data_IF_513635792104
#
_entry.id   IF_513635792104
#
_cell.length_a   1.000
_cell.length_b   1.000
_cell.length_c   1.000
_cell.angle_alpha   90.00
_cell.angle_beta   90.00
_cell.angle_gamma   90.00
#
_symmetry.space_group_name_H-M   'P 1'
#
loop_
_entity.id
_entity.type
_entity.pdbx_description
1 polymer ?
#
# COMPACT_ATOMS: atom_id res chain seq x y z
N UNK A 1 -3.40 -21.52 20.31
CA UNK A 1 -2.21 -20.89 19.75
C UNK A 1 -1.76 -20.63 18.00
N UNK A 2 -2.38 -21.83 17.52
CA UNK A 2 -2.88 -20.92 16.23
C UNK A 2 -3.79 -19.60 15.73
N UNK A 3 -4.23 -19.18 16.47
CA UNK A 3 -5.39 -18.13 16.98
C UNK A 3 -4.37 -16.88 16.65
N UNK A 4 -3.90 -16.64 17.99
CA UNK A 4 -2.71 -16.26 18.22
C UNK A 4 -1.82 -15.76 16.88
N UNK A 5 -1.43 -16.32 16.30
CA UNK A 5 0.04 -16.71 14.82
C UNK A 5 -0.87 -15.72 13.68
N UNK A 6 -2.59 -16.08 13.69
CA UNK A 6 -2.95 -15.52 12.81
C UNK A 6 -2.84 -14.18 12.99
N UNK A 7 -3.47 -13.97 14.48
CA UNK A 7 -4.05 -12.55 14.30
C UNK A 7 -2.64 -11.70 14.45
N UNK A 8 -1.51 -12.26 14.60
CA UNK A 8 -0.47 -11.15 14.57
C UNK A 8 0.34 -11.04 13.22
N UNK A 9 -0.33 -12.04 12.31
CA UNK A 9 0.32 -12.13 10.56
C UNK A 9 -1.10 -11.32 10.03
N UNK A 10 -2.01 -10.94 10.85
CA UNK A 10 -3.22 -10.18 9.90
C UNK A 10 -2.82 -8.42 10.68
N UNK A 11 -2.09 -8.41 11.91
CA UNK A 11 -1.58 -6.91 12.13
C UNK A 11 -0.87 -6.51 11.46
N UNK A 12 0.26 -7.80 10.54
CA UNK A 12 1.07 -7.05 10.62
C UNK A 12 0.69 -7.01 8.96
N UNK A 13 -0.25 -7.88 8.62
CA UNK A 13 -0.82 -7.24 7.10
C UNK A 13 -1.89 -5.87 7.05
N UNK A 14 -2.41 -5.94 8.42
CA UNK A 14 -2.98 -4.45 8.19
C UNK A 14 -1.96 -2.99 8.45
N UNK A 15 -0.82 -3.73 9.55
CA UNK A 15 0.19 -2.42 9.01
C UNK A 15 0.91 -1.94 8.51
N UNK A 16 1.38 -2.78 7.44
CA UNK A 16 1.86 -2.82 5.71
C UNK A 16 0.83 -2.43 5.57
N UNK A 17 -0.22 -2.45 5.04
CA UNK A 17 -1.32 -1.68 4.17
C UNK A 17 -1.50 -0.41 4.38
N UNK A 18 -1.18 0.11 6.36
CA UNK A 18 -0.63 1.74 6.63
C UNK A 18 0.24 2.19 5.74
N UNK A 19 1.08 1.63 5.83
CA UNK A 19 2.01 2.44 5.69
C UNK A 19 2.37 2.30 4.07
N UNK A 20 2.21 1.36 3.19
CA UNK A 20 1.77 1.51 1.94
C UNK A 20 0.99 2.50 1.53
N UNK A 21 -0.33 3.01 2.11
CA UNK A 21 -1.12 3.94 2.35
C UNK A 21 -0.81 5.56 2.48
N UNK A 22 -0.07 5.21 3.35
CA UNK A 22 0.19 6.41 4.13
C UNK A 22 1.86 6.99 3.60
N UNK A 23 2.80 6.38 2.54
CA UNK A 23 3.54 6.71 1.48
C UNK A 23 3.11 6.91 0.34
N UNK A 24 2.04 6.28 -0.48
CA UNK A 24 1.20 6.95 -1.93
C UNK A 24 0.62 7.84 -1.49
N UNK A 25 -0.33 8.78 0.07
CA UNK A 25 -0.73 9.72 0.20
C UNK A 25 0.28 10.78 -0.13
N UNK A 26 1.56 10.43 0.60
CA UNK A 26 2.36 11.09 0.39
C UNK A 26 3.13 12.07 -0.87
N UNK A 27 3.22 11.20 -1.89
CA UNK A 27 2.99 11.42 -3.22
C UNK A 27 1.90 12.00 -4.02
N UNK A 28 0.57 11.87 -3.23
CA UNK A 28 -0.94 12.30 -4.13
C UNK A 28 -0.49 13.83 -3.16
N UNK A 29 -0.09 13.81 -1.82
CA UNK A 29 -0.26 15.35 -1.33
C UNK A 29 0.87 16.64 -2.04
N UNK A 30 2.16 15.59 -1.79
CA UNK A 30 2.86 16.25 -2.96
C UNK A 30 2.93 17.30 -4.41
N UNK A 31 1.64 16.08 -5.11
CA UNK A 31 1.22 16.68 -6.70
C UNK A 31 0.51 17.79 -6.53
N UNK A 32 -0.57 17.51 -5.08
CA UNK A 32 -0.91 18.83 -4.27
C UNK A 32 -0.99 19.80 -3.95
N UNK A 33 0.63 19.83 -3.51
CA UNK A 33 1.07 21.09 -2.41
C UNK A 33 0.79 22.19 -2.66
N UNK A 34 0.04 22.99 -4.08
CA UNK A 34 -0.22 24.11 -4.84
C UNK A 34 -1.15 24.54 -4.64
N UNK A 35 -1.98 23.35 -4.16
CA UNK A 35 -3.58 23.79 -3.81
C UNK A 35 -4.07 23.98 -2.64
N UNK A 36 -5.11 25.09 -1.99
CA UNK A 36 -5.08 25.71 -0.57
C UNK A 36 -5.97 24.77 0.20
N UNK A 37 -6.76 23.70 -0.51
CA UNK A 37 -7.32 22.78 0.28
C UNK A 37 -6.65 21.88 0.38
N UNK A 38 -6.59 21.04 1.69
CA UNK A 38 -6.68 20.11 2.01
C UNK A 38 -7.40 18.90 1.51
N UNK A 39 -6.22 18.00 1.24
CA UNK A 39 -6.66 16.45 0.28
C UNK A 39 -7.27 15.68 1.19
N UNK A 40 -8.55 15.05 1.28
CA UNK A 40 -8.74 14.23 2.22
C UNK A 40 -8.01 12.89 1.92
N UNK A 41 -7.55 12.44 3.33
CA UNK A 41 -7.13 10.96 2.95
C UNK A 41 -7.88 9.88 2.72
N UNK A 42 -7.55 9.14 1.49
CA UNK A 42 -8.02 8.41 0.63
C UNK A 42 -7.82 6.68 1.10
N UNK A 43 -8.59 5.82 0.52
CA UNK A 43 -7.93 4.54 0.64
C UNK A 43 -6.97 4.05 -0.46
N UNK A 44 -6.49 3.02 -0.12
CA UNK A 44 -5.32 2.72 -1.43
C UNK A 44 -5.87 2.55 -2.96
N UNK A 45 -6.79 2.08 -3.16
CA UNK A 45 -7.31 1.86 -4.40
C UNK A 45 -7.65 3.35 -4.79
N UNK A 46 -8.56 4.27 -4.06
CA UNK A 46 -8.73 5.80 -4.66
C UNK A 46 -7.12 6.48 -5.06
N UNK A 47 -6.28 5.98 -4.27
CA UNK A 47 -4.91 6.79 -4.44
C UNK A 47 -4.24 6.37 -5.65
N UNK A 48 -4.12 5.13 -5.83
CA UNK A 48 -3.56 4.20 -6.78
C UNK A 48 -4.32 5.13 -8.01
N UNK A 49 -5.47 4.73 -8.40
CA UNK A 49 -6.41 5.52 -9.18
C UNK A 49 -5.76 7.09 -9.57
N UNK A 50 -5.76 8.08 -8.55
CA UNK A 50 -5.29 9.24 -9.29
C UNK A 50 -3.81 9.05 -9.53
N UNK A 51 -3.37 8.68 -8.96
CA UNK A 51 -1.55 8.27 -9.17
C UNK A 51 -1.86 7.96 -10.58
N UNK A 52 -2.45 6.75 -11.09
CA UNK A 52 -2.37 6.16 -12.49
C UNK A 52 -3.18 7.25 -13.50
N UNK A 53 -3.95 8.46 -13.40
CA UNK A 53 -4.26 9.24 -13.81
C UNK A 53 -3.20 10.28 -14.23
N UNK A 54 -2.67 10.87 -13.26
CA UNK A 54 -1.53 11.79 -13.11
C UNK A 54 -1.09 11.24 -13.82
N UNK A 55 -0.13 9.90 -13.91
CA UNK A 55 1.35 9.56 -14.65
C UNK A 55 0.90 9.56 -16.33
N UNK A 56 -0.49 9.18 -16.28
CA UNK A 56 -1.06 8.62 -17.84
C UNK A 56 -1.04 10.21 -18.23
N UNK A 57 -1.29 11.62 -17.87
CA UNK A 57 -1.42 12.54 -18.14
C UNK A 57 -0.32 13.31 -17.82
N UNK A 58 0.80 12.54 -17.68
CA UNK A 58 2.08 12.97 -17.85
C UNK A 58 2.42 14.62 -16.79
N UNK A 59 1.73 14.18 -15.51
CA UNK A 59 1.45 15.28 -14.79
C UNK A 59 2.81 14.81 -13.35
N UNK A 60 3.16 14.06 -13.73
CA UNK A 60 4.09 13.16 -12.77
C UNK A 60 4.92 12.21 -13.64
N UNK A 61 6.57 13.22 -12.68
CA UNK A 61 7.53 11.87 -13.50
C UNK A 61 8.13 11.10 -12.40
N UNK A 62 7.51 10.01 -12.05
CA UNK A 62 7.64 9.17 -11.18
C UNK A 62 8.71 8.10 -11.22
N UNK A 63 9.33 8.12 -12.39
CA UNK A 63 10.24 7.04 -12.64
C UNK A 63 9.55 5.65 -12.81
N UNK A 64 10.21 5.02 -14.35
CA UNK A 64 9.83 3.52 -14.40
C UNK A 64 9.60 2.79 -13.04
N UNK A 65 10.80 2.68 -11.79
CA UNK A 65 10.63 1.76 -10.91
C UNK A 65 9.74 1.70 -9.69
N UNK A 66 9.14 3.07 -9.79
CA UNK A 66 8.30 3.47 -8.42
C UNK A 66 6.91 3.32 -9.25
N UNK A 67 6.49 3.76 -10.79
CA UNK A 67 5.70 3.58 -11.94
C UNK A 67 5.08 1.63 -11.58
N UNK A 68 6.11 1.32 -11.37
CA UNK A 68 6.03 -0.13 -11.79
C UNK A 68 6.17 -0.97 -10.31
N UNK A 69 6.06 -0.56 -9.06
CA UNK A 69 5.59 -0.93 -8.11
C UNK A 69 4.20 -0.26 -7.38
N UNK A 70 4.13 0.79 -8.16
CA UNK A 70 2.26 1.59 -8.06
C UNK A 70 1.80 0.04 -8.79
N UNK A 71 1.75 -0.03 -9.86
CA UNK A 71 1.17 -0.82 -10.40
C UNK A 71 0.77 -2.11 -10.09
N UNK A 72 1.79 -3.05 -9.42
CA UNK A 72 2.09 -4.70 -8.90
C UNK A 72 1.33 -4.25 -7.73
N UNK A 73 1.53 -2.82 -6.59
CA UNK A 73 0.69 -2.67 -5.69
C UNK A 73 -0.88 -3.17 -5.99
N UNK A 74 -0.98 -2.24 -6.86
CA UNK A 74 -2.79 -2.03 -7.64
C UNK A 74 -3.03 -3.69 -7.97
N UNK A 75 -2.44 -4.27 -8.65
CA UNK A 75 -2.40 -5.43 -9.21
C UNK A 75 -2.82 -6.98 -8.34
N UNK A 76 -2.02 -6.78 -7.35
CA UNK A 76 -1.27 -8.11 -6.64
C UNK A 76 -1.78 -7.85 -4.68
N UNK A 77 -1.37 -6.21 -4.51
CA UNK A 77 -1.52 -5.99 -2.74
C UNK A 77 -2.95 -6.02 -2.77
N UNK A 78 -3.09 -5.07 -3.43
CA UNK A 78 -5.02 -4.97 -2.35
C UNK A 78 -5.76 -6.08 -2.94
N UNK A 79 -5.75 -6.86 -3.55
CA UNK A 79 -6.84 -7.78 -3.89
C UNK A 79 -6.25 -8.89 -3.01
N UNK A 80 -4.84 -9.03 -2.66
CA UNK A 80 -4.37 -10.14 -1.70
C UNK A 80 -4.96 -9.63 0.33
N UNK A 81 -4.65 -8.32 0.10
CA UNK A 81 -4.88 -7.64 1.62
C UNK A 81 -6.61 -7.62 1.70
N UNK A 82 -7.52 -7.57 0.51
CA UNK A 82 -8.84 -7.36 0.88
C UNK A 82 -9.39 -9.05 0.92
N UNK A 83 -8.95 -9.95 0.56
CA UNK A 83 -9.27 -11.54 0.79
C UNK A 83 -8.85 -11.76 2.35
N UNK A 84 -7.79 -11.25 2.99
CA UNK A 84 -7.10 -12.08 4.00
C UNK A 84 -8.30 -10.84 4.70
N UNK A 85 -8.27 -9.79 4.89
CA UNK A 85 -9.52 -9.23 5.77
C UNK A 85 -10.87 -9.30 5.87
N UNK A 86 -10.93 -9.92 4.58
CA UNK A 86 -12.41 -10.73 4.55
C UNK A 86 -12.74 -11.95 5.40
N UNK A 87 -11.57 -12.90 4.70
CA UNK A 87 -11.69 -13.88 5.37
C UNK A 87 -11.30 -14.03 6.81
N UNK A 88 -10.93 -13.25 7.63
CA UNK A 88 -10.42 -13.24 8.80
C UNK A 88 -11.89 -13.01 9.59
N UNK A 89 -12.33 -11.91 8.75
CA UNK A 89 -13.68 -11.49 9.49
C UNK A 89 -15.01 -12.75 9.26
N UNK A 90 -14.78 -13.46 8.41
CA UNK A 90 -15.67 -14.47 8.18
C UNK A 90 -15.40 -16.07 9.12
N UNK A 91 -14.29 -15.74 9.51
CA UNK A 91 -13.51 -17.09 10.21
C UNK A 91 -14.03 -16.93 11.46
N UNK A 92 -13.99 -15.50 11.85
CA UNK A 92 -14.17 -15.24 13.37
C UNK A 92 -15.78 -15.94 13.56
N UNK A 93 -16.84 -15.83 12.07
CA UNK A 93 -18.22 -15.98 12.78
C UNK A 93 -18.71 -17.66 12.24
N UNK A 94 -17.92 -18.04 11.11
CA UNK A 94 -17.74 -19.53 10.84
C UNK A 94 -17.28 -20.94 11.24
N UNK A 95 -16.03 -20.53 12.25
CA UNK A 95 -15.54 -21.39 12.40
C UNK A 95 -15.24 -22.39 11.66
N UNK A 96 -14.72 -23.10 10.98
CA UNK A 96 -14.44 -24.22 10.69
C UNK A 96 -13.56 -24.75 10.30
N UNK A 97 -12.97 -25.34 10.73
CA UNK A 97 -12.07 -26.14 10.41
C UNK A 97 -11.54 -26.28 9.31
N UNK A 98 -11.90 -26.20 8.02
CA UNK A 98 -11.44 -26.77 7.22
C UNK A 98 -10.11 -25.77 6.93
N UNK A 99 -9.00 -26.00 6.94
CA UNK A 99 -8.11 -26.00 6.71
C UNK A 99 -7.46 -24.85 7.64
N UNK A 100 -6.86 -24.89 8.59
CA UNK A 100 -6.87 -24.09 9.69
C UNK A 100 -5.24 -23.46 9.10
N UNK A 101 -4.86 -24.34 8.62
CA UNK A 101 -3.30 -24.23 8.35
C UNK A 101 -3.43 -23.60 7.03
N UNK A 102 -4.06 -23.76 6.05
CA UNK A 102 -3.86 -23.27 4.71
C UNK A 102 -4.28 -21.87 4.64
N UNK A 103 -5.41 -21.45 5.81
CA UNK A 103 -5.22 -20.30 6.08
C UNK A 103 -4.43 -19.43 6.69
N UNK A 104 -3.86 -20.15 7.60
CA UNK A 104 -2.72 -19.69 8.48
C UNK A 104 -1.51 -19.51 7.08
N UNK A 105 -1.43 -20.12 6.40
CA UNK A 105 -0.20 -19.74 5.71
C UNK A 105 -0.50 -18.58 4.67
N UNK A 106 -1.66 -18.67 4.38
CA UNK A 106 -2.19 -17.08 3.34
C UNK A 106 -2.20 -16.38 3.80
N UNK A 107 -2.62 -16.15 5.30
CA UNK A 107 -2.49 -14.68 6.01
C UNK A 107 -1.10 -14.77 6.28
N UNK A 108 -0.15 -15.51 6.80
CA UNK A 108 1.88 -15.48 6.60
C UNK A 108 2.12 -15.51 5.65
N UNK A 109 1.71 -15.19 4.15
CA UNK A 109 2.65 -15.19 2.95
C UNK A 109 1.85 -13.49 2.51
N UNK A 110 0.79 -13.14 3.23
CA UNK A 110 0.40 -11.81 2.66
C UNK A 110 1.27 -11.27 3.41
N UNK A 111 1.37 -11.01 4.67
CA UNK A 111 2.06 -10.67 5.97
C UNK A 111 3.53 -10.37 5.11
N UNK A 112 4.07 -11.62 4.59
CA UNK A 112 5.75 -11.70 4.08
C UNK A 112 5.69 -10.31 2.81
N UNK A 113 4.63 -10.41 2.09
CA UNK A 113 4.44 -9.83 1.27
C UNK A 113 4.43 -8.45 1.36
N UNK A 114 3.33 -8.13 1.73
CA UNK A 114 2.89 -6.88 2.69
C UNK A 114 4.11 -5.95 3.52
N UNK A 115 5.32 -6.86 4.17
CA UNK A 115 6.48 -6.21 4.50
C UNK A 115 7.24 -5.81 3.68
N UNK A 116 7.78 -6.68 2.75
CA UNK A 116 8.29 -6.36 1.64
C UNK A 116 7.66 -4.82 0.87
N UNK A 117 6.68 -4.74 0.27
CA UNK A 117 5.81 -4.19 -0.43
C UNK A 117 5.86 -2.58 0.55
N UNK A 118 5.70 -2.80 1.82
CA UNK A 118 5.84 -1.36 2.44
C UNK A 118 7.35 -1.15 2.58
N UNK A 119 8.48 -1.87 2.65
CA UNK A 119 9.78 -1.49 2.57
C UNK A 119 10.15 -1.01 1.73
N UNK A 120 9.85 -1.40 -0.05
CA UNK A 120 9.67 -0.56 -1.22
C UNK A 120 9.50 0.23 -1.55
N UNK A 121 7.96 0.60 -1.21
CA UNK A 121 7.35 1.79 -1.49
C UNK A 121 8.18 2.85 -0.42
N UNK A 122 8.16 2.47 0.39
CA UNK A 122 8.63 3.46 1.41
C UNK A 122 10.28 4.50 1.00
N UNK A 123 10.99 2.72 0.49
CA UNK A 123 12.32 3.48 0.00
C UNK A 123 12.72 4.57 -1.36
N UNK A 124 11.43 3.76 -2.26
CA UNK A 124 11.23 4.59 -3.60
C UNK A 124 10.61 6.04 -3.47
N UNK A 125 9.56 5.77 -2.82
CA UNK A 125 9.02 7.44 -2.08
C UNK A 125 9.74 8.02 -1.77
N UNK A 126 10.48 7.72 -0.28
CA UNK A 126 11.41 8.37 0.15
C UNK A 126 12.64 9.28 -0.60
N UNK A 127 13.15 8.65 -1.56
CA UNK A 127 14.07 9.04 -2.79
C UNK A 127 12.98 9.70 -3.87
N UNK A 128 12.05 9.55 -4.37
CA UNK A 128 11.12 10.10 -5.03
C UNK A 128 11.04 11.64 -4.61
N UNK A 129 10.70 12.18 -3.12
CA UNK A 129 10.87 13.24 -2.68
C UNK A 129 11.82 14.06 -2.38
N UNK A 130 12.80 13.26 -2.03
CA UNK A 130 14.23 13.88 -2.03
C UNK A 130 14.48 14.65 -3.09
N UNK A 131 14.13 14.31 -4.46
CA UNK A 131 14.79 13.88 -5.71
C UNK A 131 13.65 15.63 -6.08
N UNK A 132 12.88 15.33 -5.92
CA UNK A 132 11.69 16.45 -5.98
C UNK A 132 12.21 17.92 -5.34
N UNK A 133 12.55 17.66 -4.07
CA UNK A 133 12.58 18.96 -3.29
C UNK A 133 14.36 19.16 -3.68
N UNK A 134 14.68 18.82 -3.90
CA UNK A 134 16.56 19.33 -4.57
C UNK A 134 16.08 19.88 -5.68
N UNK A 135 14.91 19.46 -6.90
CA UNK A 135 14.96 20.12 -8.17
C UNK A 135 14.33 21.30 -7.82
N UNK A 136 13.57 21.51 -6.61
CA UNK A 136 12.44 22.62 -6.11
C UNK A 136 13.85 23.87 -5.83
N UNK A 137 14.74 23.52 -5.02
CA UNK A 137 15.64 24.67 -3.97
C UNK A 137 16.98 24.81 -5.65
N UNK A 138 16.73 23.71 -6.39
CA UNK A 138 18.07 24.34 -7.26
C UNK A 138 17.32 25.64 -8.20
N UNK A 139 15.71 25.42 -8.39
CA UNK A 139 15.38 26.33 -9.15
C UNK A 139 14.87 27.94 -8.69
N UNK A 140 15.00 27.70 -7.55
CA UNK A 140 14.91 28.77 -6.80
C UNK A 140 16.25 29.52 -6.44
#
# INVERSE_FOLDING_TARGET
>A
KTGLQEERYFEVVMLSDSIITDRLNAVVQFTRRDEETDFPHQSVGSMLAILQIQVKENLLELGSDLINLIKKIDGEWVEKRNFVAHSFVLVTNKSKDKNVEDRLNLVKECAVEGAVYSRQITDMVDKFLRAQHKKIAAEQ
#
